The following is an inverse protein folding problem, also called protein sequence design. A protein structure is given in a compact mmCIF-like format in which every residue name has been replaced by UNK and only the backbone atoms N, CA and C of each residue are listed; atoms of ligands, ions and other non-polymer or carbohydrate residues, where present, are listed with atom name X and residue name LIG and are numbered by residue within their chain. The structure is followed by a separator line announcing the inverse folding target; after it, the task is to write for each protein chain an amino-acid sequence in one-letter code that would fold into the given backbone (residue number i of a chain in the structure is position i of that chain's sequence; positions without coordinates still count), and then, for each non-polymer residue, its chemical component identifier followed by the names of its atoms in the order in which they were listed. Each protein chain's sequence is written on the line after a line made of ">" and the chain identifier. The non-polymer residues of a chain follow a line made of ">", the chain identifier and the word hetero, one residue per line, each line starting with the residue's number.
data_IF_899790894834
#
_entry.id   IF_899790894834
#
_cell.length_a   1.000
_cell.length_b   1.000
_cell.length_c   1.000
_cell.angle_alpha   90.00
_cell.angle_beta   90.00
_cell.angle_gamma   90.00
#
_symmetry.space_group_name_H-M   'P 1'
#
loop_
_entity.id
_entity.type
_entity.pdbx_description
1 polymer ?
#
# COMPACT_ATOMS: atom_id res chain seq x y z
N UNK A 1 -3.60 16.33 -62.45
CA UNK A 1 -3.21 16.28 -61.30
C UNK A 1 -1.75 16.19 -61.01
N UNK A 2 -1.90 17.78 -59.84
CA UNK A 2 -0.41 18.70 -59.09
C UNK A 2 0.41 17.26 -58.74
N UNK A 3 1.55 16.75 -59.43
CA UNK A 3 2.50 15.85 -58.16
C UNK A 3 2.84 16.83 -57.14
N UNK A 4 2.94 15.48 -56.01
CA UNK A 4 3.07 16.53 -54.90
C UNK A 4 4.69 16.45 -54.81
N UNK A 5 5.57 17.67 -54.59
CA UNK A 5 7.22 17.80 -53.86
C UNK A 5 7.69 16.46 -53.25
N UNK A 6 8.75 16.11 -53.64
CA UNK A 6 9.68 14.86 -52.82
C UNK A 6 10.04 15.55 -51.33
N UNK A 7 10.60 17.00 -51.45
CA UNK A 7 10.75 17.63 -49.93
C UNK A 7 9.03 17.29 -49.47
N UNK A 8 8.03 17.62 -49.42
CA UNK A 8 6.47 17.44 -48.72
C UNK A 8 6.61 15.60 -48.11
N UNK A 9 7.15 15.15 -49.08
CA UNK A 9 7.08 13.19 -48.80
C UNK A 9 8.09 13.45 -47.54
N UNK A 10 9.29 14.32 -47.81
CA UNK A 10 10.23 13.87 -47.00
C UNK A 10 10.15 14.77 -45.36
N UNK A 11 9.22 15.88 -45.54
CA UNK A 11 8.96 16.24 -44.68
C UNK A 11 7.57 15.83 -43.67
N UNK A 12 6.19 15.16 -44.79
CA UNK A 12 5.65 14.47 -44.00
C UNK A 12 6.38 13.14 -43.04
N UNK A 13 7.45 12.39 -43.75
CA UNK A 13 7.96 10.98 -43.08
C UNK A 13 8.82 11.90 -41.91
N UNK A 14 8.79 12.71 -41.94
CA UNK A 14 10.16 12.78 -40.90
C UNK A 14 9.01 13.47 -39.65
N UNK A 15 7.97 14.41 -40.04
CA UNK A 15 7.09 14.60 -38.42
C UNK A 15 6.02 13.31 -38.46
N UNK A 16 5.79 12.60 -39.47
CA UNK A 16 5.37 11.09 -38.81
C UNK A 16 6.58 9.81 -37.92
N UNK A 17 7.51 10.11 -38.18
CA UNK A 17 8.88 9.39 -37.49
C UNK A 17 8.52 10.33 -35.63
N UNK A 18 8.70 11.75 -35.86
CA UNK A 18 8.57 12.21 -34.22
C UNK A 18 7.57 11.64 -33.94
N UNK A 19 6.31 11.49 -34.42
CA UNK A 19 4.70 11.07 -33.98
C UNK A 19 5.11 9.48 -33.53
N UNK A 20 5.41 8.59 -34.06
CA UNK A 20 5.57 7.24 -33.46
C UNK A 20 6.48 7.41 -32.99
N UNK A 21 7.92 8.08 -32.78
CA UNK A 21 8.60 8.19 -31.51
C UNK A 21 7.98 8.23 -30.22
N UNK A 22 7.01 9.46 -30.26
CA UNK A 22 6.15 9.89 -28.86
C UNK A 22 4.98 9.26 -28.24
N UNK A 23 4.72 8.38 -29.44
CA UNK A 23 3.53 7.23 -29.28
C UNK A 23 4.44 6.09 -28.32
N UNK A 24 5.74 5.54 -29.07
CA UNK A 24 5.72 4.77 -28.48
C UNK A 24 7.00 4.27 -27.00
N UNK A 25 7.56 6.23 -26.70
CA UNK A 25 7.66 6.34 -25.47
C UNK A 25 6.09 6.30 -24.66
N UNK A 26 5.45 6.79 -24.73
CA UNK A 26 3.97 6.84 -24.31
C UNK A 26 3.96 5.34 -24.06
N UNK A 27 3.78 4.48 -24.21
CA UNK A 27 3.82 3.15 -24.22
C UNK A 27 4.58 2.34 -22.83
N UNK A 28 6.26 2.40 -23.42
CA UNK A 28 6.96 2.27 -22.92
C UNK A 28 7.16 2.89 -20.91
N UNK A 29 6.65 4.01 -21.25
CA UNK A 29 6.20 4.73 -19.72
C UNK A 29 4.88 3.93 -19.21
N UNK A 30 3.94 3.81 -19.95
CA UNK A 30 2.65 3.00 -19.23
C UNK A 30 3.35 1.66 -18.76
N UNK A 31 3.92 1.02 -19.78
CA UNK A 31 4.55 -0.26 -19.09
C UNK A 31 5.68 -0.51 -17.79
N UNK A 32 6.49 0.58 -18.26
CA UNK A 32 6.93 0.67 -16.51
C UNK A 32 6.41 0.62 -15.31
N UNK A 33 5.22 1.85 -15.80
CA UNK A 33 4.11 1.68 -14.75
C UNK A 33 3.48 1.22 -14.02
N UNK A 34 3.39 0.25 -15.00
CA UNK A 34 2.56 -1.46 -14.80
C UNK A 34 3.27 -2.54 -14.04
N UNK A 35 4.84 -2.51 -14.21
CA UNK A 35 5.32 -2.95 -13.71
C UNK A 35 6.39 -3.05 -12.62
N UNK A 36 5.94 -1.85 -12.27
CA UNK A 36 6.51 -0.98 -10.72
C UNK A 36 4.79 -1.61 -10.03
N UNK A 37 3.95 -1.54 -10.38
CA UNK A 37 2.84 -1.52 -9.38
C UNK A 37 3.07 -3.03 -8.80
N UNK A 38 2.58 -3.68 -10.25
CA UNK A 38 3.28 -5.58 -10.09
C UNK A 38 4.30 -5.54 -9.16
N UNK A 39 5.53 -5.29 -9.25
CA UNK A 39 6.59 -5.51 -8.64
C UNK A 39 6.44 -4.96 -6.97
N UNK A 40 5.85 -3.99 -6.28
CA UNK A 40 5.09 -3.68 -5.10
C UNK A 40 4.11 -4.56 -4.69
N UNK A 41 3.25 -4.86 -5.87
CA UNK A 41 2.58 -5.92 -5.22
C UNK A 41 3.16 -7.44 -4.38
N UNK A 42 3.96 -7.58 -5.21
CA UNK A 42 4.80 -8.75 -5.62
C UNK A 42 5.34 -8.91 -4.01
N UNK A 43 6.16 -7.71 -3.66
CA UNK A 43 6.97 -7.06 -2.08
C UNK A 43 6.20 -7.48 -1.36
N UNK A 44 5.00 -6.93 -1.40
CA UNK A 44 3.85 -6.64 -0.19
C UNK A 44 3.73 -8.35 0.27
N UNK A 45 3.72 -9.58 -0.75
CA UNK A 45 2.82 -10.45 -0.54
C UNK A 45 4.25 -10.96 -0.22
N UNK A 46 5.41 -11.40 -0.42
CA UNK A 46 6.95 -11.78 0.01
C UNK A 46 7.06 -11.21 1.49
N UNK A 47 6.97 -9.78 2.07
CA UNK A 47 6.94 -9.66 2.87
C UNK A 47 6.08 -9.79 4.08
N UNK A 48 4.58 -10.49 3.77
CA UNK A 48 3.88 -10.94 4.40
C UNK A 48 3.57 -12.52 4.92
N UNK A 49 4.66 -12.98 4.13
CA UNK A 49 4.96 -14.32 3.61
C UNK A 49 5.78 -14.46 5.22
N UNK A 50 6.79 -13.44 4.66
CA UNK A 50 8.08 -13.37 5.96
C UNK A 50 7.69 -13.23 7.54
N UNK A 51 6.35 -12.60 7.37
CA UNK A 51 6.41 -12.20 8.73
C UNK A 51 5.27 -13.68 9.10
N UNK A 52 4.83 -14.23 8.72
CA UNK A 52 4.28 -15.43 8.74
C UNK A 52 5.34 -16.20 9.13
N UNK A 53 6.34 -16.72 8.16
CA UNK A 53 6.95 -17.57 8.41
C UNK A 53 7.63 -17.22 9.80
N UNK A 54 8.61 -15.86 10.38
CA UNK A 54 8.86 -15.58 11.66
C UNK A 54 8.17 -16.35 12.28
N UNK A 55 6.62 -16.04 12.43
CA UNK A 55 6.00 -16.29 13.56
C UNK A 55 5.73 -18.01 13.81
N UNK A 56 5.58 -18.95 12.36
CA UNK A 56 5.88 -20.04 12.55
C UNK A 56 6.91 -21.08 12.85
N UNK A 57 7.91 -20.42 12.61
CA UNK A 57 9.26 -20.80 13.06
C UNK A 57 9.15 -20.76 15.09
N UNK A 58 8.71 -19.75 15.12
CA UNK A 58 8.42 -19.66 16.92
C UNK A 58 7.28 -20.71 17.80
N UNK A 59 6.73 -21.75 16.62
CA UNK A 59 5.56 -22.44 16.92
C UNK A 59 4.21 -21.92 17.03
N UNK A 60 4.07 -20.78 16.70
CA UNK A 60 3.21 -19.70 16.61
C UNK A 60 1.73 -19.27 15.66
N UNK A 61 0.69 -19.28 15.43
CA UNK A 61 -0.43 -19.20 14.65
C UNK A 61 -0.67 -17.94 14.47
N UNK A 62 -0.35 -17.06 13.31
CA UNK A 62 -0.76 -15.63 13.01
C UNK A 62 -2.17 -15.44 13.27
N UNK A 63 -2.81 -16.54 12.83
CA UNK A 63 -4.51 -16.55 12.69
C UNK A 63 -4.83 -16.36 14.13
N UNK A 64 -4.52 -17.12 15.34
CA UNK A 64 -4.92 -17.19 16.51
C UNK A 64 -4.90 -16.23 17.36
N UNK A 65 -3.25 -15.04 17.09
CA UNK A 65 -3.34 -14.51 17.83
C UNK A 65 -4.11 -13.04 16.97
N UNK A 66 -4.18 -12.83 16.06
CA UNK A 66 -4.86 -11.76 15.35
C UNK A 66 -6.91 -12.23 15.36
N UNK A 67 -6.81 -13.06 15.61
CA UNK A 67 -8.52 -13.33 16.05
C UNK A 67 -9.06 -13.72 17.22
N UNK A 68 -8.19 -13.95 18.34
CA UNK A 68 -7.96 -13.88 19.42
C UNK A 68 -8.90 -12.48 19.63
N UNK A 69 -10.21 -12.29 20.20
CA UNK A 69 -10.65 -11.17 21.37
C UNK A 69 -10.93 -10.65 21.94
N UNK A 70 -9.94 -12.07 22.82
CA UNK A 70 -9.44 -11.74 24.37
C UNK A 70 -8.16 -11.81 24.48
N UNK A 71 -7.26 -10.86 24.68
CA UNK A 71 -6.04 -10.37 24.57
C UNK A 71 -5.64 -10.92 25.91
N UNK A 72 -6.56 -11.36 27.06
CA UNK A 72 -5.89 -12.23 27.96
C UNK A 72 -5.65 -13.25 28.41
N UNK A 73 -6.06 -13.98 27.62
CA UNK A 73 -5.91 -15.43 26.99
C UNK A 73 -4.59 -15.94 26.32
N UNK A 74 -4.23 -14.73 25.57
CA UNK A 74 -3.06 -15.23 24.98
C UNK A 74 -1.91 -14.96 25.95
N UNK A 75 -0.39 -15.71 25.77
CA UNK A 75 0.35 -16.25 26.22
C UNK A 75 0.93 -14.88 26.40
N UNK A 76 1.90 -15.21 26.90
CA UNK A 76 3.04 -13.57 27.24
C UNK A 76 3.75 -13.25 25.57
N UNK A 77 4.34 -14.54 24.81
CA UNK A 77 4.90 -14.46 23.61
C UNK A 77 4.09 -13.87 22.71
N UNK A 78 2.44 -14.61 22.92
CA UNK A 78 1.78 -14.06 21.90
C UNK A 78 1.38 -12.86 22.08
N UNK A 79 1.28 -12.09 23.05
CA UNK A 79 1.15 -10.68 23.70
C UNK A 79 2.24 -9.70 23.08
N UNK A 80 3.02 -10.75 23.01
CA UNK A 80 4.85 -9.61 22.13
C UNK A 80 4.44 -9.55 21.11
N UNK A 81 4.30 -10.63 20.66
CA UNK A 81 3.72 -10.64 18.90
C UNK A 81 2.53 -10.37 18.48
N UNK A 82 1.44 -10.04 19.06
CA UNK A 82 0.50 -9.03 18.46
C UNK A 82 0.94 -7.74 18.50
N UNK A 83 1.37 -6.81 19.50
CA UNK A 83 2.26 -5.79 19.74
C UNK A 83 3.10 -5.21 18.91
N UNK A 84 4.03 -6.07 18.28
CA UNK A 84 5.00 -6.35 17.11
C UNK A 84 4.12 -6.47 15.78
N UNK A 85 2.82 -7.32 15.53
CA UNK A 85 2.07 -6.87 14.30
C UNK A 85 1.23 -5.86 14.25
N UNK A 86 0.93 -4.98 15.15
CA UNK A 86 0.28 -3.74 15.50
C UNK A 86 1.35 -2.74 14.64
N UNK A 87 2.49 -2.70 15.06
CA UNK A 87 3.60 -2.12 14.58
C UNK A 87 3.93 -2.06 13.12
N UNK A 88 4.29 -3.14 12.93
CA UNK A 88 4.14 -4.06 11.51
C UNK A 88 3.05 -3.02 10.46
N UNK A 89 1.67 -3.24 11.07
CA UNK A 89 0.38 -2.94 10.73
C UNK A 89 0.13 -1.35 10.46
N UNK A 90 0.70 -0.29 11.31
CA UNK A 90 0.80 0.71 10.82
C UNK A 90 1.89 1.35 9.96
N UNK A 91 2.97 0.76 10.32
CA UNK A 91 4.06 0.72 8.98
C UNK A 91 3.51 0.89 7.05
N UNK A 92 2.71 -0.43 7.62
CA UNK A 92 1.85 -1.27 6.31
C UNK A 92 0.77 0.13 5.94
N UNK A 93 0.16 0.50 7.09
CA UNK A 93 -1.33 1.72 6.27
C UNK A 93 -0.55 2.47 5.94
N UNK A 94 0.73 3.19 6.78
CA UNK A 94 1.22 4.37 5.85
C UNK A 94 1.70 4.38 4.53
N UNK A 95 2.27 3.33 4.81
CA UNK A 95 2.97 2.82 3.10
C UNK A 95 1.64 2.78 2.15
N UNK A 96 0.86 1.87 2.72
CA UNK A 96 -0.63 1.82 1.89
C UNK A 96 -1.00 3.31 1.50
N UNK A 97 -1.32 4.16 2.40
CA UNK A 97 -1.63 5.64 2.25
C UNK A 97 -0.58 6.32 0.99
N UNK A 98 0.85 6.33 1.47
CA UNK A 98 1.81 6.99 0.70
C UNK A 98 1.36 6.64 -0.81
N UNK A 99 1.18 5.65 -0.98
CA UNK A 99 1.15 4.93 -2.77
C UNK A 99 0.06 5.11 -3.05
N UNK A 100 -1.43 5.33 -2.52
CA UNK A 100 -2.15 5.66 -3.17
C UNK A 100 -2.42 7.33 -3.40
N UNK A 101 -1.92 8.52 -2.35
CA UNK A 101 -1.72 9.70 -2.63
C UNK A 101 -0.71 9.85 -3.80
N UNK A 102 -0.15 9.27 -3.84
CA UNK A 102 0.79 9.30 -5.84
C UNK A 102 -0.35 8.44 -6.68
N UNK A 103 -1.40 7.55 -6.67
CA UNK A 103 -1.54 6.80 -7.22
C UNK A 103 -1.19 5.98 -8.08
N UNK A 104 -0.51 4.94 -6.90
CA UNK A 104 0.16 3.93 -7.39
C UNK A 104 -0.53 2.82 -6.78
N UNK A 105 -1.64 2.75 -6.12
CA UNK A 105 -2.46 2.19 -5.91
C UNK A 105 -3.70 2.85 -6.41
N UNK A 106 -4.91 1.25 -6.72
CA UNK A 106 -6.22 1.47 -7.20
C UNK A 106 -6.98 1.81 -5.97
N UNK A 107 -7.61 2.95 -6.36
CA UNK A 107 -9.03 3.89 -5.18
C UNK A 107 -9.68 2.30 -5.33
N UNK A 108 -10.07 1.71 -5.73
CA UNK A 108 -10.91 0.57 -5.28
C UNK A 108 -10.14 -0.56 -4.06
N UNK A 109 -8.77 -0.57 -4.47
CA UNK A 109 -7.86 -1.39 -3.50
C UNK A 109 -8.18 -0.48 -1.52
N UNK A 110 -7.95 0.95 -2.19
CA UNK A 110 -7.42 1.48 -1.05
C UNK A 110 -8.81 1.79 -0.35
N UNK A 111 -10.12 2.07 -1.00
CA UNK A 111 -11.19 1.80 -0.14
C UNK A 111 -11.52 0.30 0.62
N UNK A 112 -11.45 -0.93 -0.13
CA UNK A 112 -11.19 -2.00 0.46
C UNK A 112 -10.22 -1.95 1.69
N UNK A 113 -8.95 -1.02 2.18
CA UNK A 113 -8.33 -1.25 2.84
C UNK A 113 -8.65 0.06 4.25
N UNK A 114 -9.68 0.46 4.04
CA UNK A 114 -10.17 1.93 4.87
C UNK A 114 -10.57 1.11 6.16
N UNK A 115 -11.61 -0.09 6.26
CA UNK A 115 -11.81 -0.91 7.70
C UNK A 115 -10.73 -1.55 8.28
N UNK A 116 -9.83 -1.56 7.70
CA UNK A 116 -8.24 -1.87 8.47
C UNK A 116 -8.08 -0.73 9.25
N UNK A 117 -8.01 0.17 8.47
CA UNK A 117 -8.02 1.63 9.88
C UNK A 117 -8.22 1.98 10.88
N UNK A 118 -9.79 1.81 11.08
CA UNK A 118 -10.90 1.54 12.60
C UNK A 118 -10.28 0.51 12.96
N UNK A 119 -10.19 -0.88 12.67
CA UNK A 119 -9.83 -2.32 13.26
C UNK A 119 -8.15 -1.93 13.87
N UNK A 120 -7.19 -1.42 13.53
CA UNK A 120 -5.84 -1.42 13.64
C UNK A 120 -6.31 -0.12 15.08
N UNK A 121 -6.95 1.01 15.16
CA UNK A 121 -7.39 2.09 16.02
C UNK A 121 -7.68 1.10 17.48
N UNK A 122 -8.30 0.68 17.15
CA UNK A 122 -9.12 -0.36 17.82
C UNK A 122 -8.64 -1.37 18.84
N UNK A 123 -7.41 -1.53 18.37
CA UNK A 123 -6.76 -2.18 18.97
C UNK A 123 -6.17 -1.84 20.51
N UNK A 124 -6.88 -1.82 21.49
CA UNK A 124 -6.69 -1.19 22.53
C UNK A 124 -5.26 -1.53 23.31
N UNK A 125 -4.81 -2.40 23.29
CA UNK A 125 -4.29 -3.24 24.15
C UNK A 125 -2.77 -2.62 23.81
N UNK A 126 -2.86 -2.43 22.37
CA UNK A 126 -1.74 -1.65 21.52
C UNK A 126 -1.87 0.09 21.33
N UNK A 127 -2.37 0.57 21.96
CA UNK A 127 -2.85 2.01 21.63
C UNK A 127 -1.75 3.20 21.85
N UNK A 128 -0.45 2.93 22.91
CA UNK A 128 0.73 3.21 22.75
C UNK A 128 1.36 2.90 21.49
N UNK A 129 1.60 2.59 20.72
CA UNK A 129 1.99 2.35 19.56
C UNK A 129 1.28 3.29 18.92
N UNK A 130 -0.08 3.49 18.47
CA UNK A 130 -1.35 3.87 17.81
C UNK A 130 -0.56 5.59 18.01
N UNK A 131 -0.45 6.26 19.51
CA UNK A 131 -0.54 7.24 19.32
C UNK A 131 1.09 7.89 19.40
N UNK A 132 1.70 6.89 19.37
CA UNK A 132 3.19 7.37 19.22
C UNK A 132 3.70 7.42 17.61
N UNK A 133 3.01 6.63 16.87
CA UNK A 133 2.69 6.73 15.04
C UNK A 133 1.87 8.08 14.32
N UNK A 134 0.82 7.97 15.17
CA UNK A 134 0.00 8.82 15.47
C UNK A 134 0.56 10.87 14.79
N UNK A 135 1.94 11.13 15.80
CA UNK A 135 2.46 12.28 15.70
C UNK A 135 3.28 12.41 14.60
N UNK A 136 3.42 11.20 13.90
CA UNK A 136 4.50 11.01 12.86
C UNK A 136 3.81 11.03 11.39
N UNK A 137 2.36 10.67 11.06
CA UNK A 137 1.60 10.94 10.34
C UNK A 137 1.45 12.14 9.62
N UNK A 138 1.60 12.21 8.13
CA UNK A 138 0.96 13.06 6.84
C UNK A 138 -0.30 13.37 7.76
N UNK A 139 -1.24 15.34 7.62
CA UNK A 139 -2.03 15.57 7.84
C UNK A 139 -3.46 14.55 7.29
N UNK A 140 -3.33 14.20 5.87
CA UNK A 140 -4.60 14.02 5.36
C UNK A 140 -4.70 12.69 5.99
N UNK A 141 -4.12 11.57 6.51
CA UNK A 141 -3.91 10.07 7.00
C UNK A 141 -4.46 10.33 8.29
N UNK A 142 -3.78 11.75 9.43
CA UNK A 142 -4.59 11.56 10.35
C UNK A 142 -6.38 11.93 10.35
N UNK A 143 -6.64 12.99 9.59
CA UNK A 143 -8.15 13.43 9.20
C UNK A 143 -8.74 12.05 8.94
N UNK A 144 -8.17 11.02 7.84
CA UNK A 144 -8.91 9.45 8.26
C UNK A 144 -8.90 8.59 8.88
N UNK A 145 -8.00 8.83 9.97
CA UNK A 145 -7.93 8.11 10.99
C UNK A 145 -8.79 8.82 12.55
N UNK A 146 -8.83 10.40 12.42
CA UNK A 146 -9.76 11.25 13.28
C UNK A 146 -11.28 10.68 13.25
N UNK A 147 -11.47 10.40 11.76
CA UNK A 147 -13.28 10.40 11.40
C UNK A 147 -12.89 9.08 11.63
N UNK A 148 -12.53 8.26 11.92
CA UNK A 148 -12.85 6.64 12.13
C UNK A 148 -13.16 6.02 13.44
N UNK A 149 -14.04 4.93 14.12
CA UNK A 149 -14.64 5.10 15.18
C UNK A 149 -13.37 4.47 15.91
N UNK A 150 -13.27 4.99 17.22
CA UNK A 150 -12.44 4.89 18.48
C UNK A 150 -13.24 4.34 19.75
N UNK A 151 -12.85 2.78 20.03
CA UNK A 151 -13.59 2.18 20.63
C UNK A 151 -12.88 2.22 21.95
N UNK A 152 -11.69 2.50 21.81
CA UNK A 152 -10.58 2.38 22.87
C UNK A 152 -10.19 3.60 23.88
N UNK A 153 -11.64 4.59 23.33
CA UNK A 153 -11.53 6.04 24.35
C UNK A 153 -12.69 6.04 25.68
N UNK A 154 -12.66 5.29 26.43
CA UNK A 154 -12.58 5.42 27.92
C UNK A 154 -11.93 6.21 28.82
#
# INVERSE_FOLDING_TARGET
>A
MKKVSIDVWIQLVGMLSVLAGLVFVGLEMRQAQYIAIAGQQQQRAIMQGELNYSITEQGEDIGEIILNQNYSELSDNQKKLKRNIAWWQWNRIENDFYQYSLGLMPIEKWKAQLGSLSRWKNVCEARDIYDFRYSYFETELKQLLDDAPDDCSE
#
